data_IF_267796094252
#
_entry.id   IF_267796094252
#
_cell.length_a   1.000
_cell.length_b   1.000
_cell.length_c   1.000
_cell.angle_alpha   90.00
_cell.angle_beta   90.00
_cell.angle_gamma   90.00
#
_symmetry.space_group_name_H-M   'P 1'
#
loop_
_entity.id
_entity.type
_entity.pdbx_description
1 polymer ?
#
# COMPACT_ATOMS: atom_id res chain seq x y z
N UNK A 1 65.41 -26.60 -42.79
CA UNK A 1 64.71 -25.78 -42.46
C UNK A 1 63.27 -25.83 -41.94
N UNK A 2 63.37 -26.49 -40.73
CA UNK A 2 62.01 -26.66 -39.40
C UNK A 2 61.50 -25.63 -39.21
N UNK A 3 60.11 -26.21 -39.24
CA UNK A 3 59.30 -25.04 -38.83
C UNK A 3 58.61 -24.97 -37.78
N UNK A 4 58.86 -24.38 -36.52
CA UNK A 4 58.45 -24.54 -34.97
C UNK A 4 56.97 -24.37 -35.36
N UNK A 5 56.28 -25.19 -34.58
CA UNK A 5 54.92 -24.71 -34.70
C UNK A 5 54.56 -24.72 -33.07
N UNK A 6 53.95 -23.60 -32.92
CA UNK A 6 53.70 -23.03 -31.49
C UNK A 6 52.13 -23.24 -31.18
N UNK A 7 51.96 -24.03 -30.13
CA UNK A 7 50.87 -24.53 -29.76
C UNK A 7 50.57 -23.74 -28.56
N UNK A 8 49.49 -22.77 -28.32
CA UNK A 8 49.34 -22.26 -27.51
C UNK A 8 47.98 -23.47 -26.84
N UNK A 9 48.48 -23.70 -25.54
CA UNK A 9 46.85 -23.92 -24.83
C UNK A 9 46.25 -22.67 -24.41
N UNK A 10 44.36 -22.72 -24.68
CA UNK A 10 44.28 -21.83 -23.76
C UNK A 10 43.72 -22.05 -22.49
N UNK A 11 44.15 -22.04 -21.53
CA UNK A 11 43.58 -22.21 -20.09
C UNK A 11 42.17 -21.68 -19.67
N UNK A 12 40.81 -22.63 -19.71
CA UNK A 12 39.65 -22.09 -20.02
C UNK A 12 39.79 -22.19 -18.31
N UNK A 13 39.80 -21.16 -17.47
CA UNK A 13 39.41 -21.25 -16.09
C UNK A 13 37.92 -20.90 -15.77
N UNK A 14 37.23 -22.13 -15.55
CA UNK A 14 35.72 -22.04 -15.67
C UNK A 14 35.64 -21.49 -14.40
N UNK A 15 35.11 -20.30 -14.43
CA UNK A 15 34.60 -19.85 -13.09
C UNK A 15 33.38 -20.50 -12.60
N UNK A 16 33.21 -21.41 -11.77
CA UNK A 16 31.70 -21.92 -11.65
C UNK A 16 30.89 -20.54 -11.12
N UNK A 17 30.30 -20.21 -11.28
CA UNK A 17 28.99 -19.23 -11.17
C UNK A 17 27.94 -20.52 -10.13
N UNK A 18 28.43 -20.59 -8.86
CA UNK A 18 27.69 -20.92 -7.86
C UNK A 18 26.22 -19.86 -8.31
N UNK A 19 25.33 -20.72 -8.67
CA UNK A 19 24.20 -20.16 -8.90
C UNK A 19 23.57 -20.40 -7.03
N UNK A 20 23.46 -19.27 -6.44
CA UNK A 20 22.64 -19.14 -5.12
C UNK A 20 21.50 -19.49 -4.90
N UNK A 21 21.24 -20.96 -5.26
CA UNK A 21 19.65 -21.08 -5.44
C UNK A 21 18.94 -20.46 -3.95
N UNK A 22 18.28 -19.81 -4.34
CA UNK A 22 17.06 -19.43 -3.16
C UNK A 22 16.56 -20.16 -2.85
N UNK A 23 17.31 -20.57 -1.54
CA UNK A 23 17.30 -22.02 -0.40
C UNK A 23 15.78 -21.38 -0.04
N UNK A 24 14.85 -22.14 0.33
CA UNK A 24 13.73 -22.53 1.11
C UNK A 24 14.09 -22.32 2.59
N UNK A 25 14.81 -21.17 3.04
CA UNK A 25 14.61 -20.50 4.10
C UNK A 25 13.12 -20.79 4.53
N UNK A 26 13.24 -21.83 5.40
CA UNK A 26 11.57 -21.74 6.36
C UNK A 26 11.47 -20.37 7.02
N UNK A 27 10.57 -20.07 6.47
CA UNK A 27 10.09 -18.58 7.09
C UNK A 27 9.07 -19.10 8.47
N UNK A 28 8.99 -18.81 9.73
CA UNK A 28 8.85 -19.11 10.56
C UNK A 28 7.33 -19.27 10.76
N UNK A 29 6.51 -20.56 10.87
CA UNK A 29 5.15 -20.65 10.71
C UNK A 29 4.22 -19.75 11.79
N UNK A 30 4.05 -18.61 11.35
CA UNK A 30 2.94 -17.46 12.01
C UNK A 30 1.57 -17.99 11.17
N UNK A 31 0.61 -18.52 13.01
CA UNK A 31 -0.61 -18.99 12.89
C UNK A 31 -1.35 -17.74 11.93
N UNK A 32 -1.26 -17.43 10.80
CA UNK A 32 -1.79 -15.33 10.46
C UNK A 32 -3.52 -16.64 9.99
N UNK A 33 -4.68 -15.74 9.87
CA UNK A 33 -5.51 -15.21 9.67
C UNK A 33 -5.43 -14.89 8.00
N UNK A 34 -4.54 -14.13 7.78
CA UNK A 34 -4.57 -13.49 6.02
C UNK A 34 -4.12 -14.43 5.46
N UNK A 35 -5.05 -14.13 4.32
CA UNK A 35 -4.92 -15.03 2.75
C UNK A 35 -3.78 -14.77 2.24
N UNK A 36 -3.01 -13.41 2.53
CA UNK A 36 -1.66 -13.78 1.71
C UNK A 36 -0.82 -12.26 2.75
N UNK A 37 0.02 -12.33 2.96
CA UNK A 37 1.13 -11.93 3.97
C UNK A 37 2.62 -11.55 4.01
N UNK A 38 2.94 -10.52 3.83
CA UNK A 38 4.31 -10.05 3.68
C UNK A 38 5.27 -9.34 4.92
N UNK A 39 6.24 -9.58 5.63
CA UNK A 39 6.74 -8.63 7.18
C UNK A 39 8.58 -8.34 5.68
N UNK A 40 8.38 -7.05 5.05
CA UNK A 40 9.69 -6.95 4.53
C UNK A 40 10.20 -6.02 5.07
N UNK A 41 11.71 -5.92 5.20
CA UNK A 41 12.72 -4.86 5.70
C UNK A 41 13.35 -4.52 4.58
N UNK A 42 13.04 -3.27 4.32
CA UNK A 42 13.11 -2.43 3.20
C UNK A 42 14.82 -1.88 3.26
N UNK A 43 15.46 -1.79 4.28
CA UNK A 43 17.03 -1.24 4.27
C UNK A 43 18.17 -2.60 3.96
N UNK A 44 17.06 -3.61 4.36
CA UNK A 44 18.31 -4.82 3.95
C UNK A 44 17.86 -5.52 2.54
N UNK A 45 16.22 -4.94 2.09
CA UNK A 45 16.04 -5.43 1.06
C UNK A 45 15.63 -7.04 1.22
N UNK A 46 15.12 -7.47 2.54
CA UNK A 46 14.94 -8.61 2.85
C UNK A 46 13.18 -9.03 3.29
N UNK A 47 12.64 -10.30 2.78
CA UNK A 47 11.23 -11.06 3.25
C UNK A 47 12.04 -11.60 4.61
N UNK A 48 11.14 -11.23 5.86
CA UNK A 48 11.30 -11.49 7.28
C UNK A 48 10.27 -12.92 7.45
N UNK A 49 9.09 -12.64 6.61
CA UNK A 49 8.34 -13.31 6.97
C UNK A 49 7.27 -13.39 5.46
N UNK A 50 6.66 -14.45 4.55
CA UNK A 50 5.69 -14.56 3.78
C UNK A 50 4.67 -15.49 3.91
N UNK A 51 3.69 -15.52 3.09
CA UNK A 51 2.90 -16.41 3.07
C UNK A 51 1.58 -15.81 1.59
N UNK A 52 1.88 -16.80 0.84
CA UNK A 52 1.07 -16.78 -0.45
C UNK A 52 1.28 -15.16 -0.92
N UNK A 53 2.88 -14.66 -1.24
CA UNK A 53 2.94 -13.13 -0.96
C UNK A 53 3.11 -12.75 -2.36
N UNK A 54 3.08 -13.47 -3.87
CA UNK A 54 2.61 -13.16 -4.84
C UNK A 54 1.71 -13.57 -5.57
N UNK A 55 0.47 -14.36 -4.86
CA UNK A 55 -0.96 -14.21 -5.34
C UNK A 55 -1.71 -12.94 -5.89
N UNK A 56 -2.12 -12.79 -7.02
CA UNK A 56 -2.77 -11.69 -6.85
C UNK A 56 -4.01 -11.46 -6.22
N UNK A 57 -4.64 -10.61 -5.57
CA UNK A 57 -5.84 -10.50 -4.96
C UNK A 57 -6.49 -8.98 -4.67
N UNK A 58 -7.87 -8.60 -4.96
CA UNK A 58 -8.41 -7.29 -4.56
C UNK A 58 -7.85 -6.75 -3.36
N UNK A 59 -7.26 -5.74 -3.24
CA UNK A 59 -6.87 -4.52 -2.61
C UNK A 59 -7.67 -3.96 -2.03
N UNK A 60 -8.96 -3.84 -2.09
CA UNK A 60 -9.98 -2.81 -1.54
C UNK A 60 -9.09 -1.19 -1.73
N UNK A 61 -9.11 -0.11 -0.38
CA UNK A 61 -9.37 1.00 -0.13
C UNK A 61 -7.14 1.38 0.04
N UNK A 62 -6.96 -0.01 -0.27
CA UNK A 62 -5.37 -0.18 -0.50
C UNK A 62 -4.91 0.97 -1.43
N UNK A 63 -6.05 0.65 -2.66
CA UNK A 63 -5.80 1.48 -3.94
C UNK A 63 -5.70 3.20 -3.96
N UNK A 64 -6.05 3.96 -2.41
CA UNK A 64 -6.05 5.09 -2.09
C UNK A 64 -4.83 5.80 -1.57
N UNK A 65 -3.69 4.60 -1.48
CA UNK A 65 -2.19 5.13 -0.95
C UNK A 65 -1.49 5.28 -2.52
N UNK A 66 -1.99 4.47 -3.67
CA UNK A 66 -1.59 4.94 -5.09
C UNK A 66 -2.24 5.74 -5.90
N UNK A 67 -3.43 6.41 -5.86
CA UNK A 67 -4.06 7.83 -5.93
C UNK A 67 -3.32 8.87 -5.08
N UNK A 68 -3.08 8.65 -3.66
CA UNK A 68 -2.25 10.21 -3.03
C UNK A 68 -1.14 10.20 -3.46
N UNK A 69 -0.32 9.23 -3.98
CA UNK A 69 0.71 9.50 -4.51
C UNK A 69 0.71 10.20 -5.65
N UNK A 70 0.10 9.35 -6.50
CA UNK A 70 -0.26 10.52 -8.27
C UNK A 70 -0.90 11.98 -8.06
N UNK A 71 -1.60 12.17 -6.96
CA UNK A 71 -1.82 13.22 -6.37
C UNK A 71 -1.29 14.10 -6.39
N UNK A 72 -0.14 13.73 -4.98
CA UNK A 72 1.06 14.69 -4.71
C UNK A 72 2.09 14.67 -5.82
N UNK A 73 2.29 13.49 -6.31
CA UNK A 73 3.28 13.97 -7.79
C UNK A 73 2.86 14.93 -8.90
N UNK A 74 1.53 15.08 -9.27
CA UNK A 74 1.22 16.36 -9.88
C UNK A 74 1.57 17.60 -9.26
N UNK A 75 1.57 17.20 -8.35
CA UNK A 75 1.89 19.05 -7.86
C UNK A 75 1.32 19.82 -7.71
N UNK A 76 -0.19 19.82 -7.98
CA UNK A 76 -1.51 20.67 -7.55
C UNK A 76 -1.48 21.24 -6.54
N UNK A 77 -2.19 22.75 -6.42
CA UNK A 77 -2.28 23.34 -5.32
C UNK A 77 -3.21 22.60 -4.24
N UNK A 78 -2.17 22.63 -3.34
CA UNK A 78 -3.02 21.69 -1.76
C UNK A 78 -4.47 22.90 -1.28
N UNK A 79 -4.16 23.89 -1.56
CA UNK A 79 -5.31 24.85 -1.22
C UNK A 79 -6.41 25.03 -2.11
N UNK A 80 -6.08 24.65 -3.31
CA UNK A 80 -6.94 24.38 -4.34
C UNK A 80 -9.03 24.19 -3.58
N UNK A 81 -9.31 24.58 -4.19
CA UNK A 81 -10.95 24.42 -3.57
C UNK A 81 -11.74 23.51 -4.41
N UNK A 82 -11.96 22.37 -4.17
CA UNK A 82 -12.79 20.99 -4.91
C UNK A 82 -14.34 20.96 -4.82
N UNK A 83 -15.54 20.98 -5.05
CA UNK A 83 -16.49 21.08 -4.50
C UNK A 83 -16.83 19.10 -5.03
N UNK A 84 -17.47 18.84 -3.83
CA UNK A 84 -17.95 17.55 -4.24
C UNK A 84 -19.66 17.49 -4.96
N UNK A 85 -19.55 16.97 -5.90
CA UNK A 85 -20.73 16.36 -6.49
C UNK A 85 -21.09 15.39 -6.30
N UNK A 86 -22.34 15.22 -7.33
CA UNK A 86 -23.35 13.64 -7.49
C UNK A 86 -22.15 12.90 -8.09
N UNK A 87 -21.06 13.58 -9.24
CA UNK A 87 -20.45 12.19 -9.58
C UNK A 87 -19.54 11.85 -8.54
N UNK A 88 -19.42 11.83 -7.80
CA UNK A 88 -18.56 11.56 -6.54
C UNK A 88 -19.28 10.52 -5.62
N UNK A 89 -20.40 9.98 -5.90
CA UNK A 89 -21.08 8.98 -5.14
C UNK A 89 -20.51 7.40 -5.87
N UNK A 90 -20.72 6.83 -4.72
CA UNK A 90 -20.17 5.19 -4.91
C UNK A 90 -21.50 4.94 -5.49
N UNK A 91 -21.14 4.37 -6.90
CA UNK A 91 -22.42 4.07 -7.50
C UNK A 91 -22.41 2.08 -7.52
N UNK A 92 -21.11 1.81 -6.80
CA UNK A 92 -20.15 0.37 -7.24
C UNK A 92 -20.78 -0.28 -6.03
N UNK A 93 -21.01 0.57 -4.69
CA UNK A 93 -21.37 -0.91 -3.59
C UNK A 93 -22.28 -0.12 -2.36
N UNK A 94 -22.64 1.34 -3.30
CA UNK A 94 -23.62 1.64 -2.58
C UNK A 94 -23.24 2.47 -0.91
N UNK A 95 -21.58 3.03 -0.78
CA UNK A 95 -21.11 3.33 0.16
C UNK A 95 -21.92 4.49 1.16
N UNK A 96 -22.03 4.66 2.25
CA UNK A 96 -22.35 5.93 2.48
C UNK A 96 -21.00 6.79 2.93
N UNK A 97 -20.85 7.95 2.81
CA UNK A 97 -20.35 9.13 2.51
C UNK A 97 -21.15 10.22 3.70
N UNK A 98 -20.12 10.87 4.49
CA UNK A 98 -20.59 11.71 5.60
C UNK A 98 -20.45 13.42 4.90
N UNK A 99 -19.22 13.48 3.69
CA UNK A 99 -19.13 14.23 3.09
C UNK A 99 -20.50 14.39 2.27
N UNK A 100 -21.25 15.53 2.48
CA UNK A 100 -22.15 16.39 1.97
C UNK A 100 -21.86 16.43 0.06
N UNK A 101 -23.01 16.43 -0.58
CA UNK A 101 -22.85 17.10 -2.26
C UNK A 101 -23.39 18.59 -2.17
N UNK A 102 -22.19 19.81 -2.86
CA UNK A 102 -22.17 20.89 -2.98
C UNK A 102 -21.36 21.17 -2.09
N UNK A 103 -20.81 20.81 -1.07
CA UNK A 103 -19.66 20.96 -0.02
C UNK A 103 -18.42 21.37 -0.70
N UNK A 104 -17.46 22.22 -0.53
CA UNK A 104 -16.16 22.58 -1.17
C UNK A 104 -14.92 22.94 -0.13
N UNK A 105 -13.79 22.01 -0.17
CA UNK A 105 -13.12 21.54 0.61
C UNK A 105 -11.93 21.42 -0.13
N UNK A 106 -10.35 21.62 0.46
CA UNK A 106 -9.12 22.23 -0.09
C UNK A 106 -8.93 20.49 -0.34
N UNK A 107 -8.15 20.91 -1.54
CA UNK A 107 -7.27 19.63 -1.54
C UNK A 107 -6.38 18.60 -0.63
N UNK A 108 -6.21 19.28 -0.08
CA UNK A 108 -4.97 19.13 1.10
C UNK A 108 -6.25 18.13 2.26
N UNK A 109 -7.76 18.77 2.59
CA UNK A 109 -8.32 18.59 3.57
C UNK A 109 -9.24 16.79 3.05
N UNK A 110 -9.30 16.90 1.55
CA UNK A 110 -9.70 15.82 0.57
C UNK A 110 -8.65 14.66 0.39
N UNK A 111 -7.28 14.65 0.94
CA UNK A 111 -6.46 14.12 0.91
C UNK A 111 -6.20 13.13 2.08
N UNK A 112 -6.41 14.05 3.01
CA UNK A 112 -6.49 13.91 4.43
C UNK A 112 -7.48 12.84 4.67
N UNK A 113 -8.40 13.34 4.90
CA UNK A 113 -9.75 12.12 4.27
C UNK A 113 -9.38 11.13 3.83
N UNK A 114 -9.25 10.76 2.67
CA UNK A 114 -9.03 9.72 1.82
C UNK A 114 -8.01 9.14 2.37
N UNK A 115 -6.85 9.04 3.06
CA UNK A 115 -5.45 8.75 3.52
C UNK A 115 -6.40 8.41 5.12
N UNK A 116 -6.73 8.93 5.81
CA UNK A 116 -7.47 8.82 7.07
C UNK A 116 -8.43 8.16 7.28
N UNK A 117 -9.35 8.55 7.47
CA UNK A 117 -10.66 7.91 7.28
C UNK A 117 -10.95 7.01 6.09
N UNK A 118 -10.22 6.63 5.07
CA UNK A 118 -10.64 6.26 3.60
C UNK A 118 -12.07 6.75 3.13
N UNK A 119 -12.12 7.80 3.24
CA UNK A 119 -13.27 8.50 2.47
C UNK A 119 -13.44 8.37 1.36
N UNK A 120 -14.70 7.45 0.52
CA UNK A 120 -14.75 7.30 -0.99
C UNK A 120 -15.16 8.50 -1.49
N UNK A 121 -15.84 9.72 -1.36
CA UNK A 121 -16.26 10.47 -1.66
C UNK A 121 -15.00 11.79 -1.72
N UNK A 122 -14.05 11.54 -1.21
CA UNK A 122 -12.77 12.23 -1.05
C UNK A 122 -11.89 11.99 -2.34
N UNK A 123 -12.08 10.47 -2.20
CA UNK A 123 -10.83 9.97 -3.23
C UNK A 123 -11.34 9.89 -4.61
N UNK A 124 -12.68 9.80 -5.04
CA UNK A 124 -13.36 10.41 -6.09
C UNK A 124 -13.55 11.74 -6.75
N UNK A 125 -13.48 12.89 -5.56
CA UNK A 125 -13.56 14.17 -5.90
C UNK A 125 -12.00 14.80 -6.60
N UNK A 126 -11.01 14.09 -5.69
CA UNK A 126 -9.26 14.34 -5.55
C UNK A 126 -9.29 13.79 -7.28
N UNK A 127 -9.61 12.15 -7.77
CA UNK A 127 -9.26 11.71 -8.80
C UNK A 127 -10.17 12.21 -10.03
N UNK A 128 -11.46 13.09 -9.82
CA UNK A 128 -11.69 13.54 -10.90
C UNK A 128 -11.28 15.44 -10.79
N UNK A 129 -10.69 15.77 -10.49
CA UNK A 129 -9.46 16.66 -10.31
C UNK A 129 -8.35 16.56 -10.63
N UNK A 130 -8.07 15.58 -11.41
CA UNK A 130 -6.83 15.38 -11.49
C UNK A 130 -6.88 15.80 -13.20
N UNK A 131 -5.48 16.27 -13.49
CA UNK A 131 -5.49 16.41 -14.94
C UNK A 131 -6.15 15.67 -16.31
N UNK A 132 -6.83 15.93 -16.98
CA UNK A 132 -7.73 14.94 -17.73
C UNK A 132 -9.09 13.98 -16.55
N UNK A 133 -8.70 14.11 -15.29
CA UNK A 133 -10.47 13.44 -14.71
C UNK A 133 -9.74 12.35 -14.54
N UNK A 134 -11.06 11.50 -13.40
CA UNK A 134 -10.50 9.99 -13.39
C UNK A 134 -10.10 9.32 -14.14
N UNK A 135 -10.33 9.22 -15.57
CA UNK A 135 -9.57 8.11 -16.26
C UNK A 135 -8.19 8.50 -16.78
N UNK A 136 -7.31 9.53 -16.47
CA UNK A 136 -6.47 10.24 -16.29
C UNK A 136 -5.74 10.13 -14.78
N UNK A 137 -6.73 9.90 -13.97
CA UNK A 137 -5.93 9.75 -12.74
C UNK A 137 -5.22 7.97 -12.29
N UNK A 138 -6.05 7.02 -12.89
CA UNK A 138 -6.17 5.80 -13.00
C UNK A 138 -5.40 5.11 -13.88
N UNK A 139 -5.14 5.96 -15.29
CA UNK A 139 -4.24 5.63 -16.66
C UNK A 139 -2.81 6.10 -15.44
N UNK A 140 -2.71 6.67 -15.03
CA UNK A 140 -1.61 7.29 -14.27
C UNK A 140 -0.91 6.15 -12.99
N UNK A 141 -2.11 6.08 -12.22
CA UNK A 141 -2.12 4.80 -10.86
C UNK A 141 -1.00 3.37 -11.46
N UNK A 142 -1.63 3.34 -13.16
CA UNK A 142 -1.46 1.91 -13.46
C UNK A 142 0.18 2.05 -13.97
N UNK A 143 0.46 3.64 -14.61
CA UNK A 143 1.33 3.66 -14.69
C UNK A 143 2.86 3.94 -13.74
N UNK A 144 2.55 4.39 -13.17
CA UNK A 144 3.04 4.37 -11.49
C UNK A 144 3.63 3.41 -10.92
N UNK A 145 2.05 2.34 -11.21
CA UNK A 145 3.04 0.72 -10.38
C UNK A 145 3.90 0.26 -11.47
N UNK A 146 3.57 0.73 -12.95
CA UNK A 146 4.76 -0.14 -13.90
C UNK A 146 6.44 0.39 -13.38
N UNK A 147 6.21 1.59 -13.66
CA UNK A 147 7.56 2.38 -12.72
C UNK A 147 7.91 2.11 -11.88
N UNK A 148 6.78 1.94 -10.59
CA UNK A 148 7.58 0.98 -8.87
C UNK A 148 7.97 -0.74 -9.33
N UNK A 149 8.16 -0.93 -10.34
CA UNK A 149 8.08 -2.62 -10.48
C UNK A 149 6.71 -3.01 -10.08
N UNK A 150 5.88 -2.70 -9.79
CA UNK A 150 4.71 -3.62 -9.30
C UNK A 150 3.37 -4.21 -10.54
N UNK A 151 4.43 -5.40 -10.85
CA UNK A 151 3.63 -5.78 -12.34
C UNK A 151 2.62 -6.71 -12.30
N UNK A 152 2.19 -7.30 -11.01
CA UNK A 152 1.17 -7.82 -10.71
C UNK A 152 -0.06 -6.89 -9.96
N UNK A 153 0.44 -6.19 -10.21
CA UNK A 153 -0.99 -5.16 -9.66
C UNK A 153 -1.97 -3.97 -10.79
N UNK A 154 -3.08 -3.89 -10.59
CA UNK A 154 -3.63 -3.19 -11.43
C UNK A 154 -4.99 -2.51 -10.99
N UNK A 155 -5.17 -1.15 -11.37
CA UNK A 155 -6.16 -0.18 -10.70
C UNK A 155 -7.08 -0.22 -12.13
N UNK A 156 -8.22 0.09 -11.59
CA UNK A 156 -9.69 0.25 -12.24
C UNK A 156 -10.57 0.90 -12.14
N UNK A 157 -10.47 1.85 -10.52
CA UNK A 157 -11.47 2.51 -9.87
C UNK A 157 -10.07 3.46 -8.92
N UNK A 158 -10.32 4.84 -8.53
CA UNK A 158 -9.18 5.58 -7.48
C UNK A 158 -9.72 5.26 -6.04
N UNK A 159 -10.66 4.80 -5.70
CA UNK A 159 -11.38 4.67 -5.01
C UNK A 159 -10.86 3.05 -3.92
N UNK A 160 -10.65 1.88 -4.87
CA UNK A 160 -10.91 0.62 -4.08
C UNK A 160 -11.85 0.04 -4.28
N UNK A 161 -13.18 0.00 -4.79
CA UNK A 161 -14.56 0.04 -4.74
C UNK A 161 -14.33 -1.44 -5.64
N UNK A 162 -14.08 -1.11 -7.15
CA UNK A 162 -14.02 -2.10 -7.80
C UNK A 162 -13.19 -3.21 -7.49
N UNK A 163 -13.77 -4.34 -7.73
CA UNK A 163 -12.98 -5.47 -7.05
C UNK A 163 -11.54 -5.96 -8.01
N UNK A 164 -11.97 -5.30 -9.31
CA UNK A 164 -10.48 -5.87 -9.82
C UNK A 164 -9.47 -4.53 -9.91
N UNK A 165 -9.31 -3.87 -9.08
CA UNK A 165 -8.71 -3.39 -8.37
C UNK A 165 -7.62 -4.35 -7.69
N UNK A 166 -6.81 -4.58 -7.84
CA UNK A 166 -5.46 -5.82 -7.54
C UNK A 166 -4.02 -5.66 -7.99
N UNK A 167 -3.42 -6.61 -6.25
CA UNK A 167 -2.29 -6.69 -6.22
C UNK A 167 -1.99 -7.90 -5.89
N UNK A 168 -0.87 -7.74 -5.46
CA UNK A 168 0.22 -8.81 -4.48
C UNK A 168 0.50 -8.08 -3.04
N UNK A 169 0.63 -9.29 -2.59
CA UNK A 169 1.33 -8.38 -1.16
C UNK A 169 2.57 -7.96 -1.11
N UNK A 170 3.43 -8.56 -2.27
CA UNK A 170 4.70 -8.18 -2.71
C UNK A 170 4.57 -7.16 -3.33
N UNK A 171 4.03 -6.61 -4.46
CA UNK A 171 4.02 -5.19 -5.37
C UNK A 171 3.48 -3.88 -4.41
N UNK A 172 2.69 -4.31 -3.39
CA UNK A 172 2.18 -3.17 -2.17
C UNK A 172 3.74 -3.03 -1.57
N UNK A 173 4.49 -3.87 -1.12
CA UNK A 173 5.87 -3.32 -0.66
C UNK A 173 6.23 -2.27 -0.93
N UNK A 174 6.70 -2.50 -2.67
CA UNK A 174 6.85 -1.01 -3.55
C UNK A 174 6.50 0.17 -2.89
N UNK A 175 4.98 0.16 -3.08
CA UNK A 175 4.02 1.12 -3.07
C UNK A 175 4.71 1.52 -1.62
N UNK A 176 4.29 1.05 -0.51
CA UNK A 176 4.72 1.56 0.80
C UNK A 176 5.79 1.71 0.54
N UNK A 177 7.16 1.42 0.18
CA UNK A 177 8.54 2.11 0.58
C UNK A 177 8.39 3.35 -0.01
N UNK A 178 7.54 3.63 -1.19
CA UNK A 178 7.47 5.23 -1.92
C UNK A 178 6.46 5.89 -1.10
N UNK A 179 5.40 5.51 -0.53
CA UNK A 179 4.51 6.25 0.68
C UNK A 179 5.28 6.73 1.70
N UNK A 180 6.26 5.95 1.93
CA UNK A 180 7.18 6.56 3.14
C UNK A 180 7.63 7.39 2.94
N UNK A 181 8.42 8.00 1.51
CA UNK A 181 9.11 9.11 1.53
C UNK A 181 8.20 10.75 0.87
N UNK A 182 6.46 10.19 1.69
CA UNK A 182 5.62 11.89 1.15
C UNK A 182 5.22 12.01 2.56
N UNK A 183 5.60 13.36 3.11
CA UNK A 183 5.38 13.68 4.49
C UNK A 183 3.60 13.54 4.55
N UNK A 184 2.82 14.27 3.49
CA UNK A 184 1.05 14.36 3.64
C UNK A 184 1.19 13.01 4.04
N UNK A 185 1.88 12.08 3.36
CA UNK A 185 0.93 10.69 3.70
C UNK A 185 1.38 9.85 4.88
N UNK A 186 2.59 9.98 5.49
CA UNK A 186 3.21 9.34 6.47
C UNK A 186 2.13 10.66 8.14
N UNK A 187 1.82 11.49 7.66
CA UNK A 187 1.41 12.71 8.53
C UNK A 187 -0.28 12.08 8.78
N UNK A 188 -1.09 11.70 6.92
CA UNK A 188 -2.29 11.46 7.43
C UNK A 188 -2.69 10.40 7.55
N UNK A 189 -2.01 9.72 6.78
CA UNK A 189 -2.36 7.58 7.38
C UNK A 189 -1.94 7.60 8.77
N UNK A 190 -1.23 8.27 9.54
CA UNK A 190 -1.21 7.68 10.95
C UNK A 190 -2.07 8.50 12.00
N UNK A 191 -2.61 9.47 11.08
CA UNK A 191 -3.30 11.04 12.10
C UNK A 191 -4.46 9.90 13.14
N UNK A 192 -4.00 10.16 14.39
CA UNK A 192 -4.86 9.57 15.63
C UNK A 192 -5.94 10.70 15.65
N UNK A 193 -6.29 11.81 15.97
CA UNK A 193 -7.17 12.35 16.52
C UNK A 193 -8.13 12.93 15.57
N UNK A 194 -9.63 13.03 16.06
CA UNK A 194 -10.49 13.17 14.96
C UNK A 194 -10.43 14.79 14.09
N UNK A 195 -10.74 14.32 12.60
CA UNK A 195 -10.98 15.60 11.75
C UNK A 195 -12.02 16.32 12.17
N UNK A 196 -12.99 17.06 12.07
CA UNK A 196 -13.97 18.04 11.99
C UNK A 196 -13.90 18.72 10.42
N UNK A 197 -14.99 18.23 10.17
CA UNK A 197 -15.38 18.63 8.93
C UNK A 197 -17.10 19.33 8.88
N UNK A 198 -17.53 20.33 9.06
CA UNK A 198 -18.79 20.79 9.27
C UNK A 198 -19.02 20.60 10.56
N UNK A 199 -20.40 19.65 10.68
CA UNK A 199 -21.13 19.03 11.69
C UNK A 199 -20.11 17.40 11.57
N UNK A 200 -19.50 16.81 11.31
CA UNK A 200 -19.43 15.88 10.83
C UNK A 200 -17.64 15.40 11.55
N UNK A 201 -17.49 14.18 12.49
CA UNK A 201 -16.16 14.30 12.98
C UNK A 201 -15.75 12.76 11.77
N UNK A 202 -14.85 12.92 11.65
CA UNK A 202 -13.89 11.62 10.99
C UNK A 202 -12.37 11.05 11.88
N UNK A 203 -12.68 9.54 12.04
CA UNK A 203 -11.67 9.41 12.45
C UNK A 203 -10.81 8.42 12.13
N UNK A 204 -9.57 7.86 11.94
CA UNK A 204 -8.67 6.81 11.71
C UNK A 204 -9.23 5.81 10.97
N UNK A 205 -9.44 5.13 9.92
CA UNK A 205 -10.23 3.75 10.36
C UNK A 205 -9.30 2.53 10.67
N UNK A 206 -7.90 2.87 10.84
CA UNK A 206 -6.72 1.67 11.19
C UNK A 206 -6.89 2.22 12.95
N UNK A 207 -7.57 2.89 13.36
CA UNK A 207 -7.51 3.75 14.91
C UNK A 207 -7.59 1.90 16.00
N UNK A 208 -8.11 1.29 15.86
CA UNK A 208 -8.27 0.41 16.57
C UNK A 208 -7.03 -0.82 16.29
N UNK A 209 -6.19 -1.18 15.00
CA UNK A 209 -5.06 -1.94 15.12
C UNK A 209 -3.79 -0.87 15.69
N UNK A 210 -4.10 0.50 15.84
CA UNK A 210 -2.83 1.82 15.65
C UNK A 210 -3.15 2.03 17.36
N UNK A 211 -4.33 1.37 17.93
CA UNK A 211 -3.85 1.65 19.83
C UNK A 211 -3.36 0.53 19.95
N UNK A 212 -3.40 -0.74 19.44
CA UNK A 212 -2.72 -1.80 19.87
C UNK A 212 -1.15 -1.52 19.44
N UNK A 213 -0.72 -1.05 18.77
CA UNK A 213 0.70 -0.63 18.65
C UNK A 213 1.41 0.61 19.23
N UNK A 214 2.73 1.01 19.38
CA UNK A 214 3.30 2.41 19.29
C UNK A 214 3.00 2.76 18.51
N UNK A 215 2.39 3.97 18.36
CA UNK A 215 1.90 5.20 17.52
C UNK A 215 3.28 5.79 17.31
N UNK A 216 4.39 5.74 17.96
CA UNK A 216 5.66 6.22 17.49
C UNK A 216 6.16 5.79 16.53
N UNK A 217 6.14 4.41 16.49
CA UNK A 217 6.57 3.54 15.41
C UNK A 217 5.66 3.28 14.31
N UNK A 218 4.59 3.48 13.91
CA UNK A 218 4.25 3.64 12.56
C UNK A 218 3.83 4.68 11.78
N UNK A 219 4.50 4.68 10.59
CA UNK A 219 4.87 5.63 9.78
C UNK A 219 4.08 5.85 8.63
N UNK A 220 3.44 4.84 8.01
CA UNK A 220 2.07 4.45 6.98
C UNK A 220 1.04 3.77 7.38
N UNK A 221 0.14 3.83 7.39
CA UNK A 221 -1.19 3.03 7.85
C UNK A 221 -2.29 3.05 6.57
N UNK A 222 -2.49 1.95 6.35
CA UNK A 222 -3.97 1.94 5.41
C UNK A 222 -4.55 0.18 5.63
N UNK A 223 -5.85 0.90 5.29
CA UNK A 223 -7.12 -0.25 5.64
C UNK A 223 -7.68 -0.52 4.57
N UNK A 224 -8.19 -1.41 4.05
CA UNK A 224 -9.14 -1.78 3.10
C UNK A 224 -9.67 -3.05 3.47
N UNK A 225 -11.72 -2.99 3.12
CA UNK A 225 -12.23 -4.01 2.40
C UNK A 225 -13.48 -3.50 2.00
N UNK A 226 -13.90 -4.72 0.95
CA UNK A 226 -14.76 -5.12 -0.04
C UNK A 226 -14.86 -6.14 0.43
N UNK A 227 -16.28 -6.57 -0.28
CA UNK A 227 -16.62 -8.83 0.46
C UNK A 227 -15.51 -9.58 -0.28
N UNK A 228 -15.11 -9.41 -1.24
CA UNK A 228 -14.14 -9.98 -2.22
C UNK A 228 -12.89 -9.76 -1.54
N UNK A 229 -12.58 -8.60 -1.10
CA UNK A 229 -11.18 -8.64 -1.16
C UNK A 229 -10.63 -9.04 0.76
N UNK A 230 -11.79 -9.22 1.53
CA UNK A 230 -11.89 -9.00 2.91
C UNK A 230 -11.20 -7.88 3.37
N UNK A 231 -10.51 -8.32 4.57
CA UNK A 231 -9.98 -7.00 5.53
C UNK A 231 -8.73 -6.81 5.20
N UNK A 232 -8.13 -5.91 4.53
CA UNK A 232 -6.62 -5.94 3.80
C UNK A 232 -6.02 -4.43 4.97
N UNK A 233 -4.97 -4.58 5.26
CA UNK A 233 -3.92 -3.63 5.87
C UNK A 233 -2.26 -3.20 5.16
N UNK A 234 -1.83 -2.51 5.44
CA UNK A 234 -0.61 -1.96 5.37
C UNK A 234 -0.28 -1.36 6.29
N UNK A 235 0.83 -1.55 6.74
CA UNK A 235 1.91 -0.72 7.63
C UNK A 235 3.23 -0.93 7.55
N UNK A 236 3.76 0.82 7.79
CA UNK A 236 5.03 0.83 7.34
C UNK A 236 5.63 1.04 9.17
N UNK A 237 6.86 0.97 9.25
CA UNK A 237 7.09 1.18 10.91
C UNK A 237 8.39 2.19 10.61
N UNK A 238 8.40 2.75 11.27
CA UNK A 238 10.17 3.45 11.70
C UNK A 238 11.63 2.78 11.23
N UNK A 239 11.66 1.65 11.98
CA UNK A 239 12.84 0.42 11.47
C UNK A 239 12.93 -0.14 10.24
N UNK A 240 12.33 0.89 8.96
CA UNK A 240 12.00 0.34 7.67
C UNK A 240 11.52 -1.34 7.44
N UNK A 241 10.83 -1.43 8.71
CA UNK A 241 9.58 -2.47 8.44
C UNK A 241 8.24 -2.68 7.59
N UNK A 242 7.81 -3.17 6.65
CA UNK A 242 6.69 -3.33 5.99
C UNK A 242 5.97 -4.32 6.26
N UNK A 243 4.84 -4.23 6.91
CA UNK A 243 3.75 -5.62 7.18
C UNK A 243 2.66 -5.26 5.82
N UNK A 244 2.20 -5.82 5.11
CA UNK A 244 1.13 -6.57 4.11
C UNK A 244 0.23 -7.36 4.95
N UNK A 245 -0.97 -7.38 4.65
CA UNK A 245 -2.26 -8.30 5.14
C UNK A 245 -3.10 -7.86 4.27
N UNK A 246 -3.49 -9.71 3.60
CA UNK A 246 -4.66 -9.16 2.73
C UNK A 246 -5.56 -10.49 3.22
N UNK A 247 -7.18 -10.47 2.97
CA UNK A 247 -7.54 -11.10 3.34
C UNK A 247 -8.18 -11.78 4.13
N UNK A 248 -8.12 -11.10 4.94
CA UNK A 248 -8.37 -11.52 6.57
C UNK A 248 -9.96 -11.44 6.63
N UNK A 249 -10.35 -12.42 7.50
CA UNK A 249 -12.34 -13.04 7.03
C UNK A 249 -12.56 -11.56 8.40
N UNK A 250 -11.66 -11.11 9.60
CA UNK A 250 -12.96 -9.57 10.26
C UNK A 250 -11.68 -8.66 10.55
N UNK A 251 -12.13 -7.72 11.33
CA UNK A 251 -11.25 -6.60 11.80
C UNK A 251 -10.58 -7.29 12.83
N UNK A 252 -11.13 -8.08 14.16
CA UNK A 252 -10.52 -8.94 15.17
C UNK A 252 -9.30 -9.90 14.86
N UNK A 253 -9.25 -10.79 13.44
CA UNK A 253 -8.86 -11.35 12.39
C UNK A 253 -7.80 -10.51 12.19
N UNK A 254 -7.46 -9.25 11.64
CA UNK A 254 -6.49 -8.96 11.20
C UNK A 254 -5.91 -8.16 12.13
N UNK A 255 -6.00 -7.61 13.34
CA UNK A 255 -5.77 -7.22 14.59
C UNK A 255 -4.75 -8.19 15.14
N UNK A 256 -5.54 -9.34 15.64
CA UNK A 256 -4.18 -10.23 16.54
C UNK A 256 -3.46 -10.67 15.06
N UNK A 257 -3.27 -11.21 13.61
CA UNK A 257 -2.50 -11.41 13.16
C UNK A 257 -1.20 -10.10 12.89
N UNK A 258 -1.48 -8.60 13.21
CA UNK A 258 -1.11 -7.72 13.18
C UNK A 258 -0.09 -8.08 15.02
N UNK A 259 -0.97 -7.66 15.71
CA UNK A 259 0.11 -8.75 16.92
C UNK A 259 0.77 -9.46 17.31
N UNK A 260 0.42 -10.61 16.56
CA UNK A 260 1.37 -11.89 16.15
C UNK A 260 2.73 -11.11 15.23
N UNK A 261 2.74 -10.75 14.50
CA UNK A 261 3.89 -10.00 13.63
C UNK A 261 4.37 -9.42 14.67
N UNK A 262 4.16 -7.96 15.38
CA UNK A 262 4.63 -7.51 15.74
C UNK A 262 5.39 -8.27 17.26
N UNK A 263 4.87 -9.11 17.99
CA UNK A 263 5.56 -10.00 19.06
C UNK A 263 6.63 -10.90 18.51
N UNK A 264 6.48 -11.33 17.33
CA UNK A 264 7.44 -11.79 16.24
C UNK A 264 8.94 -11.03 16.32
N UNK A 265 8.37 -9.82 15.45
CA UNK A 265 9.53 -8.65 15.41
C UNK A 265 10.14 -8.32 16.60
N UNK A 266 9.64 -7.84 17.70
CA UNK A 266 10.12 -8.08 19.25
C UNK A 266 11.26 -8.75 19.75
N UNK A 267 10.62 -10.21 19.94
CA UNK A 267 11.00 -11.04 20.08
C UNK A 267 12.74 -11.76 19.15
N UNK A 268 13.34 -10.74 17.94
CA UNK A 268 13.96 -10.67 17.31
C UNK A 268 14.79 -9.44 17.29
N UNK A 269 14.60 -8.43 18.10
CA UNK A 269 15.13 -7.56 18.52
C UNK A 269 15.14 -6.62 17.08
N UNK A 270 14.00 -6.79 16.28
CA UNK A 270 13.62 -5.83 14.73
C UNK A 270 13.46 -4.68 14.73
N UNK A 271 12.72 -4.33 15.89
CA UNK A 271 11.68 -3.56 16.14
C UNK A 271 11.96 -3.07 17.59
#
# INVERSE_FOLDING_TARGET
>A
MLGSKVVVFVLLLGTSITSWAWGNFPYPKLALNAKSAIVYNISHNEIIYSKDHTTVRPIASLTKLMLATVIIDEGQPLDELITITKDDIDMLKGTSSRLRIGTTHTRERLLHLTLMSSENRAASALARHYPGGTLSAVDEMNVKAITLGMYDTRYEDPTGLDDRNVSTSKDLTRLVRVAFNYPLITTFSTYSSFVQVGSQSYSNSNSLTLSRIDPNIVTVSKTGYINRAGRCVVLALSDNIVIVLLGNRSVQHRINDVSIIMNYLNKRNLI
#
